data_IF_427210365959
#
_entry.id   IF_427210365959
#
_cell.length_a   1.000
_cell.length_b   1.000
_cell.length_c   1.000
_cell.angle_alpha   90.00
_cell.angle_beta   90.00
_cell.angle_gamma   90.00
#
_symmetry.space_group_name_H-M   'P 1'
#
loop_
_entity.id
_entity.type
_entity.pdbx_description
1 polymer ?
#
# COMPACT_ATOMS: atom_id res chain seq x y z
N UNK A 1 -2.98 -9.59 6.13
CA UNK A 1 -2.37 -8.26 6.06
C UNK A 1 -1.19 -7.65 6.05
N UNK A 2 -0.31 -7.91 6.44
CA UNK A 2 1.13 -7.88 6.42
C UNK A 2 1.55 -7.74 5.39
N UNK A 3 1.10 -8.72 4.31
CA UNK A 3 2.17 -8.60 3.46
C UNK A 3 1.82 -7.66 2.65
N UNK A 4 0.68 -7.04 2.27
CA UNK A 4 -0.32 -6.17 1.54
C UNK A 4 0.38 -4.91 2.04
N UNK A 5 0.58 -4.59 3.50
CA UNK A 5 1.11 -3.66 3.97
C UNK A 5 2.66 -3.35 3.41
N UNK A 6 3.25 -4.16 3.60
CA UNK A 6 4.61 -4.06 2.47
C UNK A 6 4.84 -3.94 1.26
N UNK A 7 3.75 -4.28 0.48
CA UNK A 7 3.62 -4.12 -0.92
C UNK A 7 3.28 -2.70 -1.26
N UNK A 8 2.16 -2.21 0.03
CA UNK A 8 2.37 -0.86 -0.04
C UNK A 8 3.47 0.04 -0.15
N UNK A 9 3.80 0.03 0.83
CA UNK A 9 5.33 0.72 1.22
C UNK A 9 6.74 0.51 -0.01
N UNK A 10 5.95 -0.05 -1.02
CA UNK A 10 7.19 0.08 -2.29
C UNK A 10 7.08 0.57 -3.26
N UNK A 11 5.31 1.02 -3.39
CA UNK A 11 4.70 1.88 -4.08
C UNK A 11 5.48 3.40 -4.00
N UNK A 12 6.05 3.62 -5.24
CA UNK A 12 7.03 5.56 -4.89
C UNK A 12 5.96 6.17 -5.90
N UNK A 13 5.90 7.31 -5.17
CA UNK A 13 5.23 9.07 -5.57
C UNK A 13 5.01 8.68 -7.35
N UNK A 14 6.08 8.75 -7.54
CA UNK A 14 6.19 8.40 -9.42
C UNK A 14 5.61 7.19 -10.15
N UNK A 15 5.49 6.51 -9.01
CA UNK A 15 4.80 5.45 -9.49
C UNK A 15 3.40 5.49 -9.31
N UNK A 16 2.87 6.02 -8.28
CA UNK A 16 1.22 6.44 -8.34
C UNK A 16 0.89 7.58 -9.22
N UNK A 17 1.58 8.90 -9.79
CA UNK A 17 1.50 9.75 -10.67
C UNK A 17 1.42 9.25 -12.23
N UNK A 18 2.64 8.23 -12.37
CA UNK A 18 2.58 7.21 -13.46
C UNK A 18 0.78 6.81 -13.99
N UNK A 19 0.56 5.81 -12.59
CA UNK A 19 -0.45 5.18 -12.77
C UNK A 19 -1.86 6.02 -12.91
N UNK A 20 -1.72 7.28 -12.66
CA UNK A 20 -2.59 8.34 -12.37
C UNK A 20 -3.24 8.66 -14.15
N UNK A 21 -1.50 9.30 -14.27
CA UNK A 21 -1.53 10.27 -15.82
C UNK A 21 -2.07 9.07 -16.40
N UNK A 22 -1.53 7.45 -16.67
CA UNK A 22 -2.12 6.27 -17.63
C UNK A 22 -3.41 6.22 -17.55
N UNK A 23 -4.04 6.41 -16.33
CA UNK A 23 -5.53 6.20 -15.81
C UNK A 23 -6.50 7.51 -16.62
N UNK A 24 -5.73 8.60 -16.78
CA UNK A 24 -6.38 9.42 -17.20
C UNK A 24 -7.47 10.26 -15.61
N UNK A 25 -6.78 10.03 -14.75
CA UNK A 25 -7.89 10.58 -13.20
C UNK A 25 -6.83 11.98 -12.99
N UNK A 26 -5.32 12.35 -13.48
CA UNK A 26 -4.96 13.35 -13.45
C UNK A 26 -5.48 14.71 -14.92
N UNK A 27 -5.86 16.04 -14.03
CA UNK A 27 -6.22 16.25 -14.87
C UNK A 27 -5.70 17.01 -16.07
N UNK A 28 -4.43 16.68 -16.33
CA UNK A 28 -3.53 17.01 -17.94
C UNK A 28 -3.68 16.01 -19.29
N UNK A 29 -4.95 14.82 -18.80
CA UNK A 29 -5.42 14.18 -19.84
C UNK A 29 -7.36 14.21 -19.55
N UNK A 30 -7.93 14.85 -18.55
CA UNK A 30 -9.29 15.39 -19.04
C UNK A 30 -9.80 15.86 -20.00
N UNK A 31 -9.56 15.28 -20.98
CA UNK A 31 -10.49 16.05 -22.17
C UNK A 31 -11.33 16.91 -21.34
N UNK A 32 -11.14 18.14 -21.34
CA UNK A 32 -12.39 18.75 -21.13
C UNK A 32 -13.16 18.92 -21.83
N UNK A 33 -14.58 17.97 -22.03
CA UNK A 33 -15.07 17.85 -22.46
C UNK A 33 -16.07 19.42 -22.45
N UNK A 34 -15.89 19.78 -23.54
CA UNK A 34 -16.35 21.55 -23.56
C UNK A 34 -17.73 21.49 -23.93
N UNK A 35 -18.47 21.25 -22.61
CA UNK A 35 -19.57 21.37 -22.81
C UNK A 35 -20.90 22.23 -22.78
N UNK A 36 -19.40 23.76 -22.44
CA UNK A 36 -20.08 24.68 -22.93
C UNK A 36 -21.59 25.00 -23.79
N UNK A 37 -21.35 24.19 -25.33
CA UNK A 37 -22.50 24.33 -26.34
C UNK A 37 -23.38 23.62 -25.80
N UNK A 38 -23.39 22.52 -25.07
CA UNK A 38 -24.58 21.98 -24.47
C UNK A 38 -24.95 22.20 -23.76
N UNK A 39 -24.61 22.85 -22.54
CA UNK A 39 -24.95 23.90 -21.75
C UNK A 39 -25.40 25.34 -22.24
N UNK A 40 -25.10 25.88 -22.86
CA UNK A 40 -26.06 27.12 -23.62
C UNK A 40 -27.40 26.53 -24.60
N UNK A 41 -27.40 25.62 -25.01
CA UNK A 41 -28.59 24.27 -25.53
C UNK A 41 -29.91 24.05 -24.57
N UNK A 42 -29.08 23.41 -23.26
CA UNK A 42 -29.98 23.12 -22.55
C UNK A 42 -30.92 24.76 -21.97
N UNK A 43 -29.96 25.22 -21.33
CA UNK A 43 -30.26 26.63 -20.91
C UNK A 43 -31.30 27.57 -21.67
N UNK A 44 -31.16 27.24 -23.33
CA UNK A 44 -32.36 27.93 -24.37
C UNK A 44 -33.77 27.52 -24.08
N UNK A 45 -33.40 26.09 -23.34
CA UNK A 45 -34.57 24.96 -23.77
C UNK A 45 -35.15 25.30 -22.64
N UNK A 46 -34.52 25.47 -21.35
CA UNK A 46 -35.08 25.84 -20.21
C UNK A 46 -36.15 27.05 -20.31
N UNK A 47 -34.82 27.92 -20.42
CA UNK A 47 -35.83 29.69 -20.63
C UNK A 47 -37.86 29.36 -21.86
N UNK A 48 -37.13 28.64 -22.86
CA UNK A 48 -38.54 28.40 -23.58
C UNK A 48 -39.62 27.74 -22.72
N UNK A 49 -39.33 26.83 -21.69
CA UNK A 49 -39.99 26.11 -21.29
C UNK A 49 -40.72 27.35 -19.60
N UNK A 50 -40.01 28.28 -19.52
CA UNK A 50 -40.39 29.24 -18.94
C UNK A 50 -41.47 30.51 -19.68
N UNK A 51 -40.65 30.83 -21.16
CA UNK A 51 -41.49 31.44 -21.76
C UNK A 51 -43.05 30.62 -22.09
N UNK A 52 -43.21 29.27 -22.54
CA UNK A 52 -44.62 28.54 -22.45
C UNK A 52 -45.33 28.96 -21.11
N UNK A 53 -44.76 29.21 -19.80
CA UNK A 53 -45.79 29.32 -18.49
C UNK A 53 -45.55 27.83 -17.75
N UNK A 54 -44.99 26.72 -18.25
CA UNK A 54 -44.30 25.46 -18.06
C UNK A 54 -43.25 25.42 -16.73
N UNK A 55 -42.42 26.27 -16.81
CA UNK A 55 -41.61 26.39 -15.52
C UNK A 55 -42.03 27.84 -15.07
N UNK A 56 -41.93 28.42 -14.02
CA UNK A 56 -42.40 29.52 -13.23
C UNK A 56 -40.75 29.95 -12.90
N UNK A 57 -41.18 31.20 -12.99
CA UNK A 57 -39.31 32.05 -12.86
C UNK A 57 -39.23 31.73 -11.62
N UNK A 58 -39.61 31.37 -10.59
CA UNK A 58 -39.32 31.17 -9.09
C UNK A 58 -38.68 30.37 -8.96
N UNK A 59 -38.98 29.22 -9.39
CA UNK A 59 -37.92 27.59 -9.81
C UNK A 59 -37.24 27.54 -10.73
N UNK A 60 -36.79 28.40 -11.80
CA UNK A 60 -36.07 28.43 -12.82
C UNK A 60 -34.24 28.98 -12.10
N UNK A 61 -33.53 27.91 -12.12
CA UNK A 61 -32.61 27.70 -11.74
C UNK A 61 -30.92 27.69 -12.93
N UNK A 62 -30.14 28.27 -12.98
CA UNK A 62 -29.29 27.97 -14.06
C UNK A 62 -28.47 27.04 -14.13
N UNK A 63 -27.79 26.46 -15.37
CA UNK A 63 -27.04 25.26 -15.35
C UNK A 63 -25.64 25.72 -14.63
N UNK A 64 -25.15 26.56 -14.43
CA UNK A 64 -24.15 26.73 -14.12
C UNK A 64 -24.60 26.49 -12.23
N UNK A 65 -25.65 27.52 -11.92
CA UNK A 65 -26.20 27.48 -10.62
C UNK A 65 -25.96 25.81 -10.18
N UNK A 66 -26.77 24.88 -10.88
CA UNK A 66 -27.04 23.51 -10.61
C UNK A 66 -25.93 22.83 -10.53
N UNK A 67 -24.97 23.02 -11.52
CA UNK A 67 -23.31 22.27 -12.04
C UNK A 67 -22.62 22.95 -10.08
N UNK A 68 -22.19 24.06 -9.81
CA UNK A 68 -21.92 24.69 -9.23
C UNK A 68 -22.62 25.45 -8.22
N UNK A 69 -22.88 24.54 -7.00
CA UNK A 69 -24.14 25.65 -6.15
C UNK A 69 -22.57 25.97 -5.70
N UNK A 70 -23.36 27.42 -4.61
CA UNK A 70 -22.29 27.92 -4.20
C UNK A 70 -21.92 27.63 -2.60
N UNK A 71 -23.01 27.04 -1.93
CA UNK A 71 -22.38 26.14 -0.86
C UNK A 71 -21.49 25.57 -0.97
N UNK A 72 -21.32 24.56 -2.27
CA UNK A 72 -19.98 23.37 -2.48
C UNK A 72 -18.85 23.99 -3.05
N UNK A 73 -18.92 25.35 -2.83
CA UNK A 73 -17.94 26.25 -4.00
C UNK A 73 -16.58 26.55 -2.38
N UNK A 74 -16.88 26.29 -1.32
CA UNK A 74 -15.61 25.92 -0.78
C UNK A 74 -14.57 25.08 -0.35
N UNK A 75 -14.83 24.00 -1.64
CA UNK A 75 -13.71 22.56 -1.32
C UNK A 75 -12.69 23.63 -2.51
N UNK A 76 -11.39 23.84 -2.02
CA UNK A 76 -10.43 24.02 -2.56
C UNK A 76 -10.40 23.08 -3.79
N UNK A 77 -10.60 22.47 -4.99
CA UNK A 77 -9.82 21.01 -5.65
C UNK A 77 -8.01 21.31 -4.96
N UNK A 78 -8.48 19.85 -4.41
CA UNK A 78 -6.44 19.83 -4.03
C UNK A 78 -5.54 19.55 -5.81
N UNK A 79 -4.49 21.02 -5.20
CA UNK A 79 -3.59 20.64 -6.62
C UNK A 79 -2.86 19.37 -6.33
N UNK A 80 -2.64 18.89 -7.23
CA UNK A 80 -2.10 16.72 -7.05
C UNK A 80 -0.79 17.32 -6.25
N UNK A 81 0.19 18.21 -6.33
CA UNK A 81 1.58 18.42 -5.16
C UNK A 81 0.60 18.28 -3.83
N UNK A 82 -0.69 18.94 -3.86
CA UNK A 82 -1.57 18.44 -2.19
C UNK A 82 -1.67 17.56 -1.97
N UNK A 83 -2.23 16.55 -2.51
CA UNK A 83 -2.70 15.21 -2.64
C UNK A 83 -1.10 14.05 -2.24
N UNK A 84 -0.65 14.62 -3.02
CA UNK A 84 0.71 13.84 -2.69
C UNK A 84 1.50 14.25 -1.63
N UNK A 85 1.19 15.46 -1.46
CA UNK A 85 2.13 15.97 -0.19
C UNK A 85 1.22 15.49 1.12
N UNK A 86 0.10 15.68 1.52
CA UNK A 86 -0.83 14.84 2.40
C UNK A 86 -0.40 13.21 2.65
N UNK A 87 -0.41 12.11 1.29
CA UNK A 87 0.23 11.02 1.48
C UNK A 87 1.64 10.84 1.97
N UNK A 88 2.04 12.01 2.40
CA UNK A 88 3.52 12.28 2.69
C UNK A 88 3.62 12.57 4.19
N UNK A 89 2.99 13.64 4.54
CA UNK A 89 2.71 14.19 5.45
C UNK A 89 1.91 13.31 6.75
N UNK A 90 0.84 12.69 6.42
CA UNK A 90 0.40 11.19 7.24
C UNK A 90 1.24 9.87 7.48
N UNK A 91 2.30 10.27 6.42
CA UNK A 91 3.80 9.36 7.14
C UNK A 91 4.48 10.16 8.27
N UNK A 92 4.57 11.65 8.06
CA UNK A 92 5.29 11.86 9.25
C UNK A 92 5.14 13.04 10.31
N UNK A 93 3.47 12.83 10.31
CA UNK A 93 2.83 13.10 11.97
C UNK A 93 2.54 11.92 12.33
N UNK A 94 2.97 10.94 12.42
CA UNK A 94 2.84 9.57 13.14
C UNK A 94 4.48 9.70 13.56
N UNK A 95 5.43 10.54 13.22
CA UNK A 95 6.87 10.47 13.83
C UNK A 95 7.42 11.57 14.29
N UNK A 96 6.62 12.88 14.51
CA UNK A 96 6.73 13.97 15.01
C UNK A 96 6.45 14.00 16.81
N UNK A 97 6.81 12.92 17.32
CA UNK A 97 6.71 13.23 18.62
C UNK A 97 8.10 12.76 19.10
N UNK A 98 9.32 13.75 18.86
CA UNK A 98 10.49 14.09 19.61
C UNK A 98 10.28 14.43 21.09
N UNK A 99 10.52 12.76 21.56
CA UNK A 99 11.11 12.46 23.00
C UNK A 99 12.61 11.91 22.74
N UNK A 100 13.33 12.27 21.88
CA UNK A 100 15.02 12.06 22.17
C UNK A 100 15.52 10.50 22.35
N UNK A 101 14.61 9.73 21.72
CA UNK A 101 15.21 8.54 21.27
C UNK A 101 14.55 7.45 20.76
N UNK A 102 14.48 7.76 19.41
CA UNK A 102 13.33 7.24 18.17
C UNK A 102 14.89 6.48 17.39
N UNK A 103 15.10 5.77 17.85
CA UNK A 103 15.98 4.03 17.58
C UNK A 103 14.70 3.60 17.44
N UNK A 104 14.19 3.40 16.18
CA UNK A 104 13.03 2.32 15.91
C UNK A 104 13.73 0.81 16.39
N UNK A 105 13.38 0.28 17.77
CA UNK A 105 13.96 -1.08 17.55
C UNK A 105 14.80 -1.53 17.16
N UNK A 106 15.46 -1.98 15.96
CA UNK A 106 15.95 -2.56 15.14
C UNK A 106 14.79 -3.92 15.10
N UNK A 107 14.52 -4.03 13.73
CA UNK A 107 13.25 -5.18 14.14
C UNK A 107 13.56 -6.60 14.97
N UNK A 108 13.13 -7.33 15.43
CA UNK A 108 14.09 -8.67 16.16
C UNK A 108 14.38 -9.29 15.47
N UNK A 109 16.13 -9.49 15.46
CA UNK A 109 16.59 -10.29 14.51
C UNK A 109 15.66 -11.71 14.10
N UNK A 110 15.81 -11.71 12.69
CA UNK A 110 15.01 -12.84 12.02
C UNK A 110 15.35 -13.84 12.94
N UNK A 111 14.93 -14.99 13.27
CA UNK A 111 15.16 -16.15 14.28
C UNK A 111 16.36 -16.59 13.11
N UNK A 112 17.43 -17.13 13.54
CA UNK A 112 18.60 -17.97 12.81
C UNK A 112 17.95 -18.89 12.36
N UNK A 113 18.05 -19.82 11.49
CA UNK A 113 17.86 -21.24 10.94
C UNK A 113 18.06 -22.57 12.54
N UNK A 114 19.06 -22.33 12.75
CA UNK A 114 19.18 -22.65 14.32
C UNK A 114 18.17 -22.79 15.32
N UNK A 115 17.90 -21.21 15.28
CA UNK A 115 16.80 -21.44 16.33
C UNK A 115 15.12 -21.67 16.15
N UNK A 116 15.12 -21.35 14.89
CA UNK A 116 14.09 -22.23 13.72
C UNK A 116 14.00 -23.90 14.57
N UNK A 117 14.84 -24.57 14.22
CA UNK A 117 15.01 -25.65 14.43
C UNK A 117 14.93 -26.44 15.63
N UNK A 118 15.35 -25.47 16.96
CA UNK A 118 15.15 -25.68 18.14
C UNK A 118 13.97 -25.62 18.69
N UNK A 119 13.11 -24.44 18.06
CA UNK A 119 11.82 -24.52 18.27
C UNK A 119 11.01 -25.58 17.58
N UNK A 120 11.45 -26.08 16.33
CA UNK A 120 10.65 -27.14 16.26
C UNK A 120 10.56 -28.39 16.73
N UNK A 121 12.04 -28.44 17.43
CA UNK A 121 12.52 -30.20 18.38
C UNK A 121 11.40 -29.83 19.40
N UNK A 122 11.68 -28.52 19.95
CA UNK A 122 10.60 -28.27 20.99
C UNK A 122 9.01 -28.58 21.13
N UNK A 123 8.58 -28.36 19.96
CA UNK A 123 7.48 -28.35 19.54
C UNK A 123 6.96 -29.92 19.59
N UNK A 124 7.94 -30.86 18.82
CA UNK A 124 7.91 -32.04 18.54
C UNK A 124 7.93 -32.53 19.89
N UNK A 125 8.80 -32.88 20.70
CA UNK A 125 8.80 -32.99 21.68
C UNK A 125 7.86 -32.80 22.54
N UNK A 126 6.84 -31.51 22.81
CA UNK A 126 5.72 -31.48 23.27
C UNK A 126 4.76 -32.11 22.97
N UNK A 127 4.49 -32.56 21.61
CA UNK A 127 3.20 -33.08 20.94
C UNK A 127 3.19 -34.73 20.43
N UNK A 128 4.61 -34.83 20.74
CA UNK A 128 5.17 -36.84 20.99
C UNK A 128 4.13 -37.65 21.72
N UNK A 129 3.70 -37.48 23.08
CA UNK A 129 3.00 -38.06 23.87
C UNK A 129 1.08 -37.49 23.19
N UNK A 130 1.08 -36.71 22.30
CA UNK A 130 -0.42 -36.09 21.74
C UNK A 130 -1.02 -36.76 20.15
N UNK A 131 -1.82 -37.81 20.74
CA UNK A 131 -2.52 -39.01 19.40
C UNK A 131 -3.55 -38.02 18.69
N UNK A 132 -3.94 -36.69 18.40
CA UNK A 132 -4.74 -35.79 18.43
C UNK A 132 -4.23 -35.59 16.74
N UNK A 133 -5.43 -35.82 15.90
CA UNK A 133 -5.28 -35.51 14.59
C UNK A 133 -4.88 -34.00 13.87
N UNK A 134 -4.94 -33.02 15.00
CA UNK A 134 -4.12 -32.34 15.07
C UNK A 134 -2.95 -32.07 15.27
N UNK A 135 -2.19 -32.85 16.21
CA UNK A 135 -0.74 -32.99 16.79
C UNK A 135 -0.12 -33.57 15.61
N UNK A 136 -0.77 -34.67 14.59
CA UNK A 136 -0.63 -35.37 13.74
C UNK A 136 -0.21 -34.67 12.39
N UNK A 137 -1.17 -33.69 12.14
CA UNK A 137 -1.20 -32.64 10.95
C UNK A 137 -0.10 -31.52 10.84
N UNK A 138 0.12 -30.94 12.57
CA UNK A 138 1.51 -30.10 12.88
C UNK A 138 2.55 -30.64 12.81
N UNK A 139 2.64 -31.66 13.41
CA UNK A 139 3.81 -32.50 12.44
C UNK A 139 4.44 -33.06 11.44
N UNK A 140 3.20 -33.29 10.70
CA UNK A 140 3.65 -33.23 9.31
C UNK A 140 4.12 -32.22 8.59
N UNK A 141 3.53 -30.63 8.93
CA UNK A 141 3.49 -29.29 8.49
C UNK A 141 5.06 -29.03 8.55
N UNK A 142 4.90 -29.26 10.65
CA UNK A 142 6.72 -29.01 10.63
C UNK A 142 7.87 -30.16 10.11
N UNK A 143 7.90 -31.07 9.64
CA UNK A 143 8.76 -31.93 9.31
C UNK A 143 8.79 -31.39 7.51
N UNK A 144 7.34 -30.95 6.76
CA UNK A 144 7.71 -30.53 5.23
C UNK A 144 8.67 -29.16 5.27
N UNK A 145 8.03 -28.10 6.21
CA UNK A 145 8.76 -26.82 6.51
C UNK A 145 10.24 -27.29 7.10
N UNK A 146 10.71 -28.16 7.63
CA UNK A 146 12.04 -28.38 8.01
C UNK A 146 12.83 -28.57 6.72
N UNK A 147 12.35 -29.67 6.51
CA UNK A 147 12.92 -30.26 4.70
C UNK A 147 13.19 -28.72 3.96
N UNK A 148 11.79 -28.41 3.58
CA UNK A 148 12.17 -27.03 2.93
C UNK A 148 13.15 -25.93 3.18
N UNK A 149 13.53 -25.66 4.81
CA UNK A 149 14.31 -24.86 4.75
C UNK A 149 15.87 -25.64 4.94
N UNK A 150 16.16 -26.56 5.15
CA UNK A 150 17.07 -27.50 5.25
C UNK A 150 17.78 -27.55 3.36
N UNK A 151 16.54 -27.73 2.36
CA UNK A 151 17.09 -27.59 1.53
C UNK A 151 17.42 -26.19 0.59
N UNK A 152 16.55 -24.72 1.23
CA UNK A 152 16.95 -23.76 0.87
C UNK A 152 18.83 -23.49 1.46
N UNK A 153 18.56 -23.73 2.69
CA UNK A 153 20.12 -23.69 3.33
C UNK A 153 20.80 -23.96 2.33
N UNK A 154 20.91 -25.47 2.11
CA UNK A 154 22.33 -26.24 1.31
C UNK A 154 21.89 -25.65 -0.13
N UNK A 155 21.19 -25.08 -0.56
CA UNK A 155 21.12 -24.30 -2.26
C UNK A 155 21.87 -22.87 -2.00
N UNK A 156 21.41 -22.35 -1.07
CA UNK A 156 22.13 -20.98 -0.96
C UNK A 156 23.30 -21.41 -0.44
N UNK A 157 24.14 -22.20 0.25
CA UNK A 157 25.20 -22.34 0.83
C UNK A 157 25.99 -21.87 -0.17
N UNK A 158 27.53 -20.77 0.00
CA UNK A 158 28.49 -20.35 -1.01
C UNK A 158 29.88 -21.65 -0.29
N UNK A 159 30.58 -22.62 -1.00
CA UNK A 159 31.56 -23.05 -0.57
C UNK A 159 32.62 -22.20 -0.19
N UNK A 160 32.81 -22.63 1.05
CA UNK A 160 34.10 -21.75 1.55
C UNK A 160 35.41 -22.47 1.10
N UNK A 161 36.52 -21.22 0.76
CA UNK A 161 37.50 -22.10 0.28
C UNK A 161 38.36 -22.65 0.94
N UNK A 162 39.55 -23.87 0.91
CA UNK A 162 40.14 -24.38 1.29
C UNK A 162 41.09 -23.50 2.48
N UNK A 163 41.62 -22.33 1.69
CA UNK A 163 42.32 -21.47 2.76
C UNK A 163 41.17 -20.88 4.02
N UNK A 164 40.36 -20.68 3.97
CA UNK A 164 39.67 -20.72 5.41
C UNK A 164 39.43 -21.64 6.40
N UNK A 165 40.13 -22.98 6.09
CA UNK A 165 40.05 -24.35 7.10
C UNK A 165 41.55 -24.02 7.63
N UNK A 166 42.63 -23.47 6.91
CA UNK A 166 44.11 -23.39 7.31
C UNK A 166 44.54 -21.83 7.88
N UNK A 167 44.20 -21.62 8.75
CA UNK A 167 44.90 -20.50 9.04
C UNK A 167 46.44 -20.45 8.75
N UNK A 168 47.23 -19.82 8.08
CA UNK A 168 48.40 -19.49 8.02
C UNK A 168 48.96 -19.52 9.51
N UNK A 169 50.41 -20.77 9.28
CA UNK A 169 51.37 -20.41 10.46
C UNK A 169 51.70 -19.04 10.93
N UNK A 170 51.60 -18.23 11.24
CA UNK A 170 52.13 -17.13 11.73
C UNK A 170 53.06 -17.02 11.94
N UNK A 171 54.43 -16.72 10.82
CA UNK A 171 55.61 -16.85 10.91
C UNK A 171 56.21 -15.57 11.99
N UNK A 172 56.78 -16.90 12.94
CA UNK A 172 57.83 -15.39 13.84
C UNK A 172 59.08 -15.19 12.82
#
# INVERSE_FOLDING_TARGET
MHLSRLAWQCVSETTIRNCWNHTGIFPGQLTRFDGTENDQALEKQIDRLQSMGLLHATNRMSIAELLNPADESGYSIWTSEEIFRSVKDSRTEDDDQDDDNNSEPPPPPKPTAKEVFKAISLINNYIESDTSVAADKLNQSMETYSKSLLDHLITTARQSTITSFFPPADSS
#
